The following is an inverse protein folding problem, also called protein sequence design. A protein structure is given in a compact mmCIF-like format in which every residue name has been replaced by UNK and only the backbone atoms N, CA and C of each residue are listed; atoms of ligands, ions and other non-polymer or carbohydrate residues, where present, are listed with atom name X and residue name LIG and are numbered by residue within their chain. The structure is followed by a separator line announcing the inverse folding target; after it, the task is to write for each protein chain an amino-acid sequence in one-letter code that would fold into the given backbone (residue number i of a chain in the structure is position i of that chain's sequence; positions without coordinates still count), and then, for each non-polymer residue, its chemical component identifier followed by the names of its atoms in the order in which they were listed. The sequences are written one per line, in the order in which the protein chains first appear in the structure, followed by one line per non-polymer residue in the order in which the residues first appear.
data_IF_146725934686
#
_entry.id   IF_146725934686
#
_cell.length_a   1.000
_cell.length_b   1.000
_cell.length_c   1.000
_cell.angle_alpha   90.00
_cell.angle_beta   90.00
_cell.angle_gamma   90.00
#
_symmetry.space_group_name_H-M   'P 1'
#
loop_
_entity.id
_entity.type
_entity.pdbx_description
1 polymer ?
#
# COMPACT_ATOMS: atom_id res chain seq x y z
N UNK A 1 -6.24 5.93 -8.49
CA UNK A 1 -7.12 6.74 -9.21
C UNK A 1 -6.81 7.83 -9.79
N UNK A 2 -6.42 8.67 -9.23
CA UNK A 2 -5.55 10.05 -9.44
C UNK A 2 -4.48 10.10 -9.66
N UNK A 3 -3.26 9.39 -9.37
CA UNK A 3 -1.92 9.14 -9.52
C UNK A 3 -1.90 8.70 -11.18
N UNK A 4 -3.35 7.78 -11.04
CA UNK A 4 -3.15 6.85 -12.42
C UNK A 4 -3.79 7.66 -13.67
N UNK A 5 -4.84 8.69 -13.51
CA UNK A 5 -5.08 9.46 -14.32
C UNK A 5 -4.37 10.20 -14.39
N UNK A 6 -3.20 11.04 -13.42
CA UNK A 6 -2.63 12.29 -14.29
C UNK A 6 -1.35 11.51 -14.77
N UNK A 7 -1.10 10.43 -14.44
CA UNK A 7 -0.05 9.29 -15.26
C UNK A 7 -0.52 9.45 -16.52
N UNK A 8 -1.73 9.03 -16.96
CA UNK A 8 -2.13 9.23 -18.70
C UNK A 8 -2.42 10.47 -19.23
N UNK A 9 -2.87 11.80 -18.32
CA UNK A 9 -2.49 13.18 -18.83
C UNK A 9 -1.14 13.85 -19.19
N UNK A 10 -0.12 13.15 -18.41
CA UNK A 10 1.54 13.63 -18.67
C UNK A 10 1.70 12.81 -19.21
N UNK A 11 1.36 11.77 -20.12
CA UNK A 11 2.71 11.03 -20.80
C UNK A 11 3.10 10.85 -21.46
N UNK A 12 2.74 12.15 -22.46
CA UNK A 12 3.54 12.83 -23.55
C UNK A 12 4.76 14.23 -23.42
N UNK A 13 4.34 14.73 -21.85
CA UNK A 13 5.09 15.75 -21.62
C UNK A 13 6.92 15.15 -21.60
N UNK A 14 7.13 14.12 -20.66
CA UNK A 14 8.66 13.51 -20.20
C UNK A 14 8.00 13.95 -18.09
N UNK A 15 7.42 13.81 -17.89
CA UNK A 15 7.28 14.08 -16.70
C UNK A 15 6.78 12.31 -16.06
N UNK A 16 7.83 12.04 -15.65
CA UNK A 16 7.20 10.57 -15.22
C UNK A 16 6.27 10.25 -13.77
N UNK A 17 5.10 9.36 -13.33
CA UNK A 17 4.60 9.90 -12.67
C UNK A 17 3.97 8.29 -11.88
N UNK A 18 4.27 7.94 -10.95
CA UNK A 18 4.54 6.78 -10.21
C UNK A 18 3.99 6.63 -8.39
N UNK A 19 3.60 6.07 -8.19
CA UNK A 19 3.51 5.50 -6.67
C UNK A 19 4.28 4.76 -5.73
N UNK A 20 4.29 4.83 -4.65
CA UNK A 20 5.08 4.26 -3.82
C UNK A 20 4.15 3.44 -2.53
N UNK A 21 4.16 2.43 -2.28
CA UNK A 21 2.55 2.12 -1.53
C UNK A 21 3.31 1.36 -0.51
N UNK A 22 3.49 2.45 0.31
CA UNK A 22 4.68 1.23 1.98
C UNK A 22 3.62 0.31 2.40
N UNK A 23 4.17 -0.86 3.26
CA UNK A 23 3.15 -1.24 3.77
C UNK A 23 3.59 -0.75 5.03
N UNK A 24 3.29 -1.53 6.38
CA UNK A 24 3.31 -1.12 8.09
C UNK A 24 4.90 -1.09 8.28
N UNK A 25 5.39 0.32 8.54
CA UNK A 25 6.92 -0.26 9.04
C UNK A 25 6.77 0.69 9.89
N UNK A 26 8.00 0.59 10.66
CA UNK A 26 8.11 1.37 12.01
C UNK A 26 8.19 2.99 11.96
N UNK A 27 7.16 3.64 12.82
CA UNK A 27 6.99 5.03 12.47
C UNK A 27 6.24 5.11 13.64
N UNK A 28 5.82 6.70 13.72
CA UNK A 28 5.29 7.09 14.63
C UNK A 28 3.55 7.45 14.09
N UNK A 29 3.66 6.88 13.07
CA UNK A 29 2.21 7.33 12.18
C UNK A 29 0.85 6.24 12.98
N UNK A 30 1.33 5.32 13.40
CA UNK A 30 0.28 3.94 13.90
C UNK A 30 0.16 4.74 15.54
N UNK A 31 1.11 5.44 16.08
CA UNK A 31 1.26 5.32 17.68
C UNK A 31 0.07 6.52 17.69
N UNK A 32 0.27 7.68 16.49
CA UNK A 32 -0.77 9.10 16.60
C UNK A 32 -2.20 8.83 15.82
N UNK A 33 -1.99 7.38 15.63
CA UNK A 33 -2.81 7.32 14.46
C UNK A 33 -4.22 6.81 15.79
N UNK A 34 -3.90 5.45 16.56
CA UNK A 34 -4.24 4.89 17.44
C UNK A 34 -4.80 5.83 19.08
N UNK A 35 -4.01 6.99 19.25
CA UNK A 35 -4.38 7.88 19.84
C UNK A 35 -5.22 8.45 20.02
N UNK A 36 -5.59 8.89 18.06
CA UNK A 36 -6.69 9.68 17.98
C UNK A 36 -7.83 9.15 17.44
N UNK A 37 -8.08 7.70 17.62
CA UNK A 37 -8.98 6.78 17.52
C UNK A 37 -9.70 6.49 18.79
N UNK A 38 -8.53 6.72 19.80
CA UNK A 38 -9.40 6.71 21.21
C UNK A 38 -9.56 7.83 21.79
N UNK A 39 -8.86 9.00 21.51
CA UNK A 39 -9.31 10.22 22.32
C UNK A 39 -10.12 11.37 21.14
N UNK A 40 -9.73 10.60 19.92
CA UNK A 40 -10.65 12.03 19.16
C UNK A 40 -8.86 13.32 18.96
N UNK A 41 -8.03 13.31 19.25
CA UNK A 41 -7.23 14.14 19.89
C UNK A 41 -5.53 13.54 18.95
N UNK A 42 -4.91 14.92 18.32
CA UNK A 42 -3.33 14.37 18.25
C UNK A 42 -2.74 14.47 19.37
N UNK A 43 -2.95 15.08 20.45
CA UNK A 43 -1.99 15.32 21.96
C UNK A 43 -1.89 14.11 22.40
N UNK A 44 -0.24 14.23 22.27
CA UNK A 44 0.39 12.64 22.93
C UNK A 44 0.50 12.89 24.47
N UNK A 45 0.24 14.36 24.99
CA UNK A 45 0.67 14.52 26.04
C UNK A 45 -0.77 14.39 27.12
N UNK A 46 -2.20 14.20 26.51
CA UNK A 46 -2.86 13.76 26.83
C UNK A 46 -3.36 12.65 27.86
N UNK A 47 -4.06 13.00 28.99
CA UNK A 47 -4.42 11.75 30.16
C UNK A 47 -4.99 10.84 29.10
N UNK A 48 -4.67 9.30 29.43
CA UNK A 48 -4.75 8.50 29.03
C UNK A 48 -5.58 7.66 30.05
N UNK A 49 -6.62 6.76 30.56
CA UNK A 49 -7.23 5.48 31.42
C UNK A 49 -6.02 4.46 31.20
N UNK A 50 -5.94 3.90 31.78
CA UNK A 50 -5.01 2.62 32.41
C UNK A 50 -5.33 1.48 31.12
N UNK A 51 -6.47 1.23 30.66
CA UNK A 51 -6.67 0.61 29.47
C UNK A 51 -6.29 1.24 28.26
N UNK A 52 -6.77 2.49 27.91
CA UNK A 52 -5.80 2.77 26.39
C UNK A 52 -4.48 3.10 26.65
N UNK A 53 -3.80 3.59 27.61
CA UNK A 53 -2.36 3.26 27.92
C UNK A 53 -1.90 1.84 27.31
N UNK A 54 -2.62 0.69 27.99
CA UNK A 54 -2.38 -0.54 27.92
C UNK A 54 -2.37 -1.18 26.45
N UNK A 55 -3.51 -0.42 26.07
CA UNK A 55 -3.90 -1.11 24.05
C UNK A 55 -2.68 0.04 23.65
N UNK A 56 -2.53 1.18 23.79
CA UNK A 56 -1.46 1.72 23.03
C UNK A 56 -0.06 1.26 23.13
N UNK A 57 -0.16 0.89 24.30
CA UNK A 57 1.57 0.03 24.57
C UNK A 57 1.38 -0.95 23.66
N UNK A 58 1.05 -2.09 23.64
CA UNK A 58 0.98 -3.41 22.93
C UNK A 58 1.00 -2.89 21.73
N UNK A 59 0.31 -1.78 20.86
CA UNK A 59 0.29 -1.38 19.23
C UNK A 59 1.98 -0.64 19.22
N UNK A 60 2.13 -0.01 19.93
CA UNK A 60 3.65 0.15 20.00
C UNK A 60 4.59 -0.36 20.20
N UNK A 61 4.62 -1.55 21.13
CA UNK A 61 5.58 -2.91 20.81
C UNK A 61 5.35 -3.43 19.08
N UNK A 62 4.28 -3.53 19.40
CA UNK A 62 4.06 -4.75 17.81
C UNK A 62 4.54 -3.69 16.47
N UNK A 63 4.23 -1.93 16.36
CA UNK A 63 4.77 -1.21 15.37
C UNK A 63 6.59 -1.75 15.64
N UNK A 64 7.68 -1.51 17.09
CA UNK A 64 8.62 -1.30 17.15
C UNK A 64 9.22 -2.76 16.74
N UNK A 65 8.77 -3.92 16.92
CA UNK A 65 9.20 -4.79 15.87
C UNK A 65 9.33 -4.38 14.49
N UNK A 66 8.54 -4.05 13.73
CA UNK A 66 9.04 -4.04 11.96
C UNK A 66 9.97 -3.42 11.76
N UNK A 67 10.68 -3.64 10.52
CA UNK A 67 11.73 -3.03 10.11
C UNK A 67 11.28 -0.84 9.92
N UNK A 68 12.52 -0.69 9.84
CA UNK A 68 12.80 0.79 9.70
C UNK A 68 12.32 1.34 7.75
N UNK A 69 11.89 2.45 7.81
CA UNK A 69 11.53 2.48 6.32
C UNK A 69 12.28 2.59 5.52
N UNK A 70 13.48 2.29 5.33
CA UNK A 70 14.62 2.40 4.82
C UNK A 70 14.45 2.44 3.34
N UNK A 71 13.73 1.33 3.11
CA UNK A 71 13.16 0.53 2.22
C UNK A 71 12.12 1.40 1.08
N UNK A 72 11.88 2.02 2.02
CA UNK A 72 10.83 3.14 1.21
C UNK A 72 11.25 4.33 0.58
N UNK A 73 12.64 4.97 1.24
CA UNK A 73 13.66 5.65 1.06
C UNK A 73 13.83 5.17 -0.66
N UNK A 74 14.94 3.89 -0.48
CA UNK A 74 15.14 3.57 -1.75
C UNK A 74 14.21 2.93 -2.52
N UNK A 75 12.97 3.26 -2.54
CA UNK A 75 11.98 2.63 -3.48
C UNK A 75 11.64 4.20 -4.28
N UNK A 76 11.15 5.14 -3.89
CA UNK A 76 11.53 6.63 -3.70
C UNK A 76 13.22 7.10 -4.42
N UNK A 77 14.18 6.56 -4.31
CA UNK A 77 15.35 7.02 -4.70
C UNK A 77 15.39 6.32 -6.51
N UNK A 78 15.13 4.98 -6.24
CA UNK A 78 14.85 4.23 -7.56
C UNK A 78 14.03 5.19 -8.54
N UNK A 79 13.02 5.54 -8.18
CA UNK A 79 12.20 5.98 -9.07
C UNK A 79 12.88 7.02 -9.26
N UNK A 80 13.41 7.99 -8.68
CA UNK A 80 14.11 9.54 -9.24
C UNK A 80 15.15 9.51 -9.80
N UNK A 81 16.05 8.54 -10.10
CA UNK A 81 17.13 8.19 -10.43
C UNK A 81 16.84 7.16 -11.87
N UNK A 82 15.82 6.31 -11.75
CA UNK A 82 15.64 5.35 -13.00
C UNK A 82 15.39 6.07 -14.24
N UNK A 83 15.95 5.96 -15.33
CA UNK A 83 15.93 6.18 -16.48
C UNK A 83 14.01 6.18 -17.32
N UNK A 84 13.52 4.68 -16.93
CA UNK A 84 12.54 4.29 -16.88
C UNK A 84 11.81 3.50 -15.86
N UNK A 85 11.38 4.79 -14.46
CA UNK A 85 10.87 4.20 -13.36
C UNK A 85 9.77 3.61 -13.15
N UNK A 86 9.18 2.45 -12.73
CA UNK A 86 7.93 1.45 -12.43
C UNK A 86 7.21 2.50 -12.31
N UNK A 87 5.65 2.60 -13.10
CA UNK A 87 4.74 2.85 -12.18
C UNK A 87 4.23 2.91 -11.32
N UNK A 88 4.53 1.70 -10.08
CA UNK A 88 4.25 1.54 -9.21
C UNK A 88 5.02 1.10 -7.92
N UNK A 89 5.44 1.08 -6.72
CA UNK A 89 6.10 0.37 -5.97
C UNK A 89 5.45 0.18 -4.68
N UNK A 90 5.34 -1.41 -5.01
CA UNK A 90 4.73 -1.98 -3.29
C UNK A 90 5.69 -2.21 -2.30
N UNK A 91 6.01 -1.86 -1.16
CA UNK A 91 7.09 -1.76 -0.65
C UNK A 91 6.30 -2.19 0.77
N UNK A 92 6.99 -3.47 1.08
CA UNK A 92 6.35 -4.18 2.43
C UNK A 92 7.38 -4.79 2.99
N UNK A 93 7.03 -4.67 4.49
CA UNK A 93 8.36 -4.91 5.46
C UNK A 93 8.56 -6.50 6.15
N UNK A 94 7.31 -7.59 4.70
CA UNK A 94 7.32 -8.80 5.23
C UNK A 94 6.69 -9.40 4.55
N UNK A 95 6.75 -10.68 3.54
CA UNK A 95 6.18 -11.06 3.05
C UNK A 95 4.47 -11.59 2.90
N UNK A 96 3.97 -10.95 4.32
CA UNK A 96 2.32 -11.61 4.74
C UNK A 96 2.02 -10.26 4.74
N UNK A 97 2.40 -8.40 4.55
CA UNK A 97 2.04 -7.38 4.17
C UNK A 97 1.51 -7.39 2.74
N UNK A 98 2.68 -7.79 1.46
CA UNK A 98 2.83 -8.13 0.02
C UNK A 98 1.51 -9.17 -0.15
N UNK A 99 1.30 -10.32 0.65
CA UNK A 99 0.56 -11.33 0.51
C UNK A 99 -1.02 -10.75 0.59
N UNK A 100 -0.77 -10.02 1.28
CA UNK A 100 -2.31 -9.52 1.94
C UNK A 100 -2.99 -8.40 1.45
N UNK A 101 -1.76 -7.63 0.86
CA UNK A 101 -1.96 -6.20 -0.68
C UNK A 101 -3.05 -7.54 -1.97
N UNK A 102 -1.88 -8.10 -2.26
CA UNK A 102 -2.43 -8.82 -3.40
C UNK A 102 -3.68 -9.77 -2.85
N UNK A 103 -4.02 -10.55 -2.46
CA UNK A 103 -5.25 -10.99 -2.35
C UNK A 103 -6.39 -10.48 -1.64
N UNK A 104 -6.38 -8.95 -1.56
CA UNK A 104 -6.91 -7.84 -1.54
C UNK A 104 -7.18 -7.33 -2.74
N UNK A 105 -6.67 -6.95 -3.73
CA UNK A 105 -6.84 -6.99 -5.35
C UNK A 105 -7.54 -7.97 -5.90
N UNK A 106 -7.00 -9.24 -5.59
CA UNK A 106 -7.46 -10.59 -6.24
C UNK A 106 -8.99 -10.73 -5.90
N UNK A 107 -9.14 -10.26 -4.28
CA UNK A 107 -10.55 -10.75 -4.15
C UNK A 107 -11.74 -9.75 -4.70
N UNK A 108 -11.28 -8.59 -4.85
CA UNK A 108 -11.97 -7.49 -5.60
C UNK A 108 -12.05 -7.57 -6.99
N UNK A 109 -11.23 -8.27 -7.58
CA UNK A 109 -11.24 -9.12 -9.14
C UNK A 109 -12.37 -9.66 -9.46
N UNK A 110 -12.73 -10.78 -8.47
CA UNK A 110 -13.35 -12.01 -8.18
C UNK A 110 -14.80 -11.18 -8.09
N UNK A 111 -15.12 -10.32 -7.21
CA UNK A 111 -16.46 -9.43 -6.68
C UNK A 111 -16.77 -9.23 -7.59
N UNK A 112 -15.38 -8.63 -8.50
CA UNK A 112 -16.55 -7.23 -9.87
C UNK A 112 -16.50 -8.36 -11.18
N UNK A 113 -16.39 -9.32 -11.38
CA UNK A 113 -16.37 -9.76 -12.16
C UNK A 113 -17.61 -11.11 -12.30
N UNK A 114 -18.23 -11.28 -11.08
CA UNK A 114 -19.03 -11.94 -10.79
C UNK A 114 -20.47 -11.55 -10.62
N UNK A 115 -20.94 -12.00 -11.74
CA UNK A 115 -22.71 -11.70 -11.24
C UNK A 115 -23.19 -10.76 -12.27
N UNK A 116 -22.39 -9.97 -13.13
CA UNK A 116 -22.26 -8.87 -14.33
C UNK A 116 -22.28 -9.79 -15.67
N UNK A 117 -22.57 -8.57 -16.64
CA UNK A 117 -23.34 -9.31 -17.97
C UNK A 117 -22.47 -9.79 -18.64
N UNK A 118 -21.21 -9.19 -18.83
CA UNK A 118 -19.93 -9.52 -19.33
C UNK A 118 -18.92 -10.33 -18.49
N UNK A 119 -19.48 -10.94 -17.34
CA UNK A 119 -18.36 -12.42 -16.95
C UNK A 119 -17.82 -13.21 -17.25
N UNK A 120 -16.08 -13.12 -17.00
CA UNK A 120 -15.13 -13.71 -17.73
C UNK A 120 -15.55 -15.11 -17.11
N UNK A 121 -14.64 -15.92 -17.61
CA UNK A 121 -14.71 -17.42 -17.11
C UNK A 121 -13.22 -17.51 -16.46
N UNK A 122 -12.99 -18.28 -15.51
CA UNK A 122 -11.80 -18.57 -15.29
C UNK A 122 -10.66 -18.20 -15.85
N UNK A 123 -10.70 -19.25 -17.25
CA UNK A 123 -9.91 -19.44 -18.34
C UNK A 123 -9.69 -18.13 -19.09
N UNK A 124 -10.38 -17.19 -19.33
CA UNK A 124 -10.36 -15.78 -19.99
C UNK A 124 -9.68 -14.59 -18.59
N UNK A 125 -9.81 -15.09 -16.99
CA UNK A 125 -9.14 -14.10 -16.50
C UNK A 125 -7.52 -14.56 -16.45
N UNK A 126 -7.41 -16.24 -16.24
CA UNK A 126 -6.25 -16.31 -16.14
C UNK A 126 -4.83 -15.90 -17.67
N UNK A 127 -6.07 -16.26 -19.30
CA UNK A 127 -4.97 -15.55 -20.32
C UNK A 127 -4.72 -14.03 -19.80
N UNK A 128 -5.52 -13.42 -19.33
CA UNK A 128 -5.32 -11.74 -19.16
C UNK A 128 -4.45 -11.58 -18.24
N UNK A 129 -4.37 -12.44 -17.14
CA UNK A 129 -3.42 -12.17 -16.05
C UNK A 129 -1.79 -12.66 -16.71
N UNK A 130 -1.78 -13.70 -17.72
CA UNK A 130 -0.56 -14.19 -18.08
C UNK A 130 0.10 -13.01 -19.36
N UNK A 131 -1.12 -12.50 -19.88
CA UNK A 131 -0.67 -10.94 -21.46
C UNK A 131 -0.08 -10.15 -20.15
N UNK A 132 -0.80 -9.75 -19.59
CA UNK A 132 -0.08 -8.60 -18.69
C UNK A 132 1.07 -8.95 -17.91
N UNK A 133 1.50 -10.32 -17.41
CA UNK A 133 2.28 -10.47 -16.76
C UNK A 133 4.05 -10.75 -17.79
N UNK A 134 3.30 -10.55 -19.29
CA UNK A 134 4.20 -10.88 -20.60
C UNK A 134 4.98 -9.06 -20.58
N UNK A 135 3.71 -8.33 -20.46
CA UNK A 135 4.02 -7.03 -21.14
C UNK A 135 4.51 -5.94 -19.66
N UNK A 136 4.86 -7.18 -18.75
CA UNK A 136 5.48 -6.75 -17.68
C UNK A 136 7.14 -6.74 -17.36
N UNK A 137 7.86 -7.64 -18.60
CA UNK A 137 8.85 -7.83 -18.46
C UNK A 137 9.73 -7.06 -19.18
#
# INVERSE_FOLDING_TARGET
AYTDSLAVDLKDTGIAVGIVDPGGFKTSIHRKAALRGMTGSYDLNQDLTNEQQAELEARTEYMSSLNEPDAVAEAVMHFMSDESPRPRYMVAPVKAHADRAINALMTRLVQLNANQPFELSRNELVAMLDEFLEESE
#
